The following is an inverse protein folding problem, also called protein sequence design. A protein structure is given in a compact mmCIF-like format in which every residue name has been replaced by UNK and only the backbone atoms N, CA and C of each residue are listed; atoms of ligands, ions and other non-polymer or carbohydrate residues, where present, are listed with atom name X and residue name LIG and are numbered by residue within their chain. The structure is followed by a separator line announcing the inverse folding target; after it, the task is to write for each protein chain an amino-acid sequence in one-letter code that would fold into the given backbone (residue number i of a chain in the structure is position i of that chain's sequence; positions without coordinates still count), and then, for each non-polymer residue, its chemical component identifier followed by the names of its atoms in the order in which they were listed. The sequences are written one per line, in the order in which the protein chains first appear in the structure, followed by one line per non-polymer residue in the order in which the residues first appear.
data_IF_838748957685
#
_entry.id   IF_838748957685
#
_cell.length_a   1.000
_cell.length_b   1.000
_cell.length_c   1.000
_cell.angle_alpha   90.00
_cell.angle_beta   90.00
_cell.angle_gamma   90.00
#
_symmetry.space_group_name_H-M   'P 1'
#
loop_
_entity.id
_entity.type
_entity.pdbx_description
1 polymer ?
#
# COMPACT_ATOMS: atom_id res chain seq x y z
N UNK A 1 -11.42 -15.69 5.71
CA UNK A 1 -10.22 -15.49 5.60
C UNK A 1 -9.67 -14.87 4.04
N UNK A 2 -10.07 -16.08 3.09
CA UNK A 2 -9.73 -15.54 1.59
C UNK A 2 -9.53 -13.97 0.92
N UNK A 3 -11.10 -13.44 1.31
CA UNK A 3 -11.53 -12.69 0.54
C UNK A 3 -10.90 -10.64 0.92
N UNK A 4 -10.78 -11.20 2.42
CA UNK A 4 -9.77 -10.21 3.20
C UNK A 4 -8.82 -9.81 2.90
N UNK A 5 -7.80 -11.00 2.70
CA UNK A 5 -6.37 -10.70 1.88
C UNK A 5 -6.31 -10.34 0.97
N UNK A 6 -7.05 -10.69 -0.46
CA UNK A 6 -7.52 -10.05 -1.47
C UNK A 6 -7.56 -8.89 -1.55
N UNK A 7 -8.27 -8.12 -0.91
CA UNK A 7 -8.59 -7.07 -0.57
C UNK A 7 -7.45 -6.05 -0.67
N UNK A 8 -6.78 -6.37 0.55
CA UNK A 8 -5.01 -5.95 1.31
C UNK A 8 -4.20 -6.29 0.57
N UNK A 9 -4.27 -7.48 -0.54
CA UNK A 9 -3.55 -7.23 -1.82
C UNK A 9 -3.80 -6.37 -2.89
N UNK A 10 -5.23 -5.77 -3.19
CA UNK A 10 -5.93 -4.73 -3.88
C UNK A 10 -5.04 -3.38 -3.35
N UNK A 11 -5.32 -3.16 -1.90
CA UNK A 11 -5.15 -1.96 -1.62
C UNK A 11 -3.28 -1.31 -1.41
N UNK A 12 -2.86 -2.48 -1.17
CA UNK A 12 -1.29 -2.56 -1.35
C UNK A 12 -0.23 -2.60 -2.57
N UNK A 13 -1.20 -2.35 -3.97
CA UNK A 13 -0.78 -2.81 -5.20
C UNK A 13 -1.34 -1.46 -5.69
N UNK A 14 -2.60 -0.70 -5.51
CA UNK A 14 -2.81 0.49 -5.87
C UNK A 14 -2.25 1.45 -5.25
N UNK A 15 -2.10 1.73 -3.82
CA UNK A 15 -0.95 2.15 -3.23
C UNK A 15 0.69 2.05 -4.09
N UNK A 16 1.19 1.14 -4.15
CA UNK A 16 2.28 1.32 -5.50
C UNK A 16 1.93 1.51 -6.41
N UNK A 17 1.40 1.41 -7.40
CA UNK A 17 1.10 1.96 -8.59
C UNK A 17 0.59 3.64 -8.20
N UNK A 18 0.22 4.39 -7.30
CA UNK A 18 0.18 5.63 -7.15
C UNK A 18 0.93 6.21 -6.55
N UNK A 19 2.11 5.47 -5.77
CA UNK A 19 3.50 6.40 -5.56
C UNK A 19 4.50 6.43 -7.02
N UNK A 20 4.13 4.94 -7.77
CA UNK A 20 5.12 5.65 -9.46
C UNK A 20 4.50 6.86 -10.09
N UNK A 21 3.01 6.63 -10.18
CA UNK A 21 2.51 7.77 -11.12
C UNK A 21 2.93 9.53 -10.16
N UNK A 22 3.57 9.53 -9.09
CA UNK A 22 3.44 10.36 -8.20
C UNK A 22 5.01 11.13 -8.17
N UNK A 23 5.44 9.81 -8.25
CA UNK A 23 7.39 9.72 -8.64
C UNK A 23 8.08 10.44 -9.76
N UNK A 24 7.21 11.10 -10.72
CA UNK A 24 7.51 11.48 -11.96
C UNK A 24 8.40 12.52 -11.78
N UNK A 25 9.52 13.05 -12.06
CA UNK A 25 10.66 14.17 -11.94
C UNK A 25 9.89 15.74 -12.30
N UNK A 26 9.27 15.37 -13.18
CA UNK A 26 8.02 16.66 -12.88
C UNK A 26 7.07 17.36 -11.94
N UNK A 27 7.04 16.61 -11.35
CA UNK A 27 5.97 16.41 -10.06
C UNK A 27 6.38 16.06 -8.69
N UNK A 28 7.37 15.43 -8.22
CA UNK A 28 8.29 15.63 -7.53
C UNK A 28 9.18 16.77 -7.08
N UNK A 29 9.03 17.82 -7.81
CA UNK A 29 9.15 19.42 -7.13
C UNK A 29 8.12 19.94 -5.96
N UNK A 30 6.52 19.15 -6.48
CA UNK A 30 5.21 20.07 -5.39
C UNK A 30 5.29 18.99 -4.37
N UNK A 31 5.54 20.17 -3.23
CA UNK A 31 5.83 19.55 -1.55
C UNK A 31 4.37 18.74 -1.25
N UNK A 32 3.10 19.18 -2.21
CA UNK A 32 2.22 18.21 -1.79
C UNK A 32 1.95 17.15 -2.21
N UNK A 33 3.04 16.74 -3.28
CA UNK A 33 2.62 15.41 -4.04
C UNK A 33 3.89 14.39 -3.46
N UNK A 34 4.72 15.21 -2.65
CA UNK A 34 5.84 14.11 -1.42
C UNK A 34 5.19 13.93 -0.47
N UNK A 35 4.32 14.65 -0.17
CA UNK A 35 3.68 14.50 1.24
C UNK A 35 2.48 13.39 0.69
N UNK A 36 1.82 13.15 -0.11
CA UNK A 36 1.29 11.87 -0.76
C UNK A 36 1.79 11.21 -0.89
N UNK A 37 3.11 10.77 -1.34
CA UNK A 37 3.52 9.73 -2.28
C UNK A 37 4.41 8.94 -0.60
N UNK A 38 4.34 10.21 0.70
CA UNK A 38 4.90 9.03 1.55
C UNK A 38 3.29 8.62 2.49
N UNK A 39 2.37 9.11 1.96
CA UNK A 39 1.11 8.48 2.70
C UNK A 39 0.83 7.41 2.15
N UNK A 40 0.63 6.92 0.80
CA UNK A 40 0.72 5.94 -0.18
C UNK A 40 1.56 4.61 0.33
N UNK A 41 2.72 5.17 0.63
CA UNK A 41 3.67 3.98 0.75
C UNK A 41 3.82 3.25 2.49
N UNK A 42 3.02 4.04 2.99
CA UNK A 42 2.68 4.21 4.26
C UNK A 42 1.24 2.90 4.94
N UNK A 43 0.60 3.16 3.55
CA UNK A 43 -0.73 3.04 3.11
C UNK A 43 -0.64 1.33 2.70
N UNK A 44 0.40 1.51 2.09
CA UNK A 44 0.91 0.23 1.57
C UNK A 44 1.53 -1.29 2.23
N UNK A 45 2.74 -0.24 3.38
CA UNK A 45 3.09 -1.06 4.11
C UNK A 45 2.29 -1.60 5.06
N UNK A 46 1.38 -0.98 6.08
CA UNK A 46 0.09 -1.32 6.70
C UNK A 46 -0.76 -2.07 6.03
N UNK A 47 -1.02 -2.47 4.19
CA UNK A 47 -1.72 -3.33 3.81
C UNK A 47 -0.98 -4.66 4.04
N UNK A 48 0.57 -4.78 3.84
CA UNK A 48 1.37 -5.76 3.89
C UNK A 48 1.38 -6.69 5.56
N UNK A 49 1.33 -5.74 5.69
CA UNK A 49 1.48 -5.77 7.49
C UNK A 49 0.54 -6.59 8.24
N UNK A 50 -0.61 -5.87 7.45
CA UNK A 50 -2.22 -6.87 7.85
C UNK A 50 -2.44 -8.00 6.94
N UNK A 51 -1.38 -8.21 5.75
CA UNK A 51 -1.64 -9.37 5.04
C UNK A 51 -0.96 -10.78 5.54
N UNK A 52 -0.02 -10.44 6.32
CA UNK A 52 1.16 -10.91 7.11
C UNK A 52 0.35 -11.38 8.14
N UNK A 53 -0.35 -10.72 8.84
CA UNK A 53 -1.53 -11.04 10.44
C UNK A 53 -2.44 -12.10 9.72
N UNK A 54 -3.29 -11.76 8.74
CA UNK A 54 -4.59 -12.40 8.66
C UNK A 54 -3.86 -13.89 7.51
N UNK A 55 -2.92 -14.06 6.84
CA UNK A 55 -2.16 -15.12 6.62
C UNK A 55 -1.68 -15.98 7.95
N UNK A 56 -0.97 -15.61 8.94
CA UNK A 56 -1.12 -15.95 10.15
C UNK A 56 -1.79 -17.12 10.65
N UNK A 57 -2.85 -15.78 10.71
CA UNK A 57 -4.37 -15.89 11.59
C UNK A 57 -4.89 -17.33 10.76
N UNK A 58 -4.77 -17.46 9.23
CA UNK A 58 -5.46 -18.12 8.34
C UNK A 58 -4.79 -19.94 8.41
N UNK A 59 -3.24 -19.82 9.36
CA UNK A 59 -2.79 -21.03 9.28
C UNK A 59 -2.73 -21.30 10.71
N UNK A 60 -3.27 -21.05 11.52
CA UNK A 60 -3.37 -21.52 13.17
C UNK A 60 -4.86 -21.72 13.76
N UNK A 61 -5.73 -21.21 12.53
CA UNK A 61 -6.96 -21.56 13.31
C UNK A 61 -7.65 -23.05 12.04
#
# INVERSE_FOLDING_TARGET
MYNKIQKLEFIADEASIAVLALSSELVGEHEGINALIKRMEEVGKIARRLIEIETLKARNG
#
